data_IF_483725076287
#
_entry.id   IF_483725076287
#
_cell.length_a   1.000
_cell.length_b   1.000
_cell.length_c   1.000
_cell.angle_alpha   90.00
_cell.angle_beta   90.00
_cell.angle_gamma   90.00
#
_symmetry.space_group_name_H-M   'P 1'
#
loop_
_entity.id
_entity.type
_entity.pdbx_description
1 polymer ?
#
# COMPACT_ATOMS: atom_id res chain seq x y z
N UNK A 1 0.42 -6.28 18.78
CA UNK A 1 0.58 -6.53 17.75
C UNK A 1 -1.23 -5.88 16.94
N UNK A 2 -1.74 -4.76 16.69
CA UNK A 2 -2.86 -4.10 16.15
C UNK A 2 -2.63 -4.20 14.91
N UNK A 3 -3.55 -5.18 14.48
CA UNK A 3 -3.37 -5.25 12.80
C UNK A 3 -5.01 -5.39 12.17
N UNK A 4 -5.16 -4.43 11.36
CA UNK A 4 -6.08 -4.72 10.22
C UNK A 4 -6.46 -6.17 9.60
N UNK A 5 -6.89 -6.76 10.45
CA UNK A 5 -7.13 -8.69 9.69
C UNK A 5 -7.80 -8.61 7.94
N UNK A 6 -6.97 -8.79 7.18
CA UNK A 6 -7.54 -9.19 5.77
C UNK A 6 -7.73 -10.50 5.99
N UNK A 7 -9.08 -10.59 6.69
CA UNK A 7 -9.88 -11.04 6.10
C UNK A 7 -10.45 -11.24 4.54
N UNK A 8 -9.90 -11.96 3.47
CA UNK A 8 -10.78 -12.38 2.46
C UNK A 8 -12.03 -12.19 2.55
N UNK A 9 -12.76 -11.35 1.92
CA UNK A 9 -14.18 -10.79 2.06
C UNK A 9 -15.33 -12.22 1.79
N UNK A 10 -15.33 -13.07 3.31
CA UNK A 10 -16.40 -13.67 3.29
C UNK A 10 -17.55 -12.78 3.86
N UNK A 11 -18.75 -12.53 2.64
CA UNK A 11 -19.80 -11.87 2.67
C UNK A 11 -20.61 -12.16 3.57
N UNK A 12 -20.75 -11.04 4.91
CA UNK A 12 -21.64 -11.15 5.70
C UNK A 12 -22.73 -9.93 5.68
N UNK A 13 -23.83 -10.25 5.69
CA UNK A 13 -24.74 -9.41 5.39
C UNK A 13 -25.14 -8.39 6.95
N UNK A 14 -24.69 -7.17 6.72
CA UNK A 14 -25.45 -5.78 7.28
C UNK A 14 -26.24 -5.32 6.53
N UNK A 15 -27.47 -5.09 7.12
CA UNK A 15 -28.62 -4.41 6.59
C UNK A 15 -28.55 -2.82 6.71
N UNK A 16 -28.25 -1.99 6.03
CA UNK A 16 -28.45 -0.60 6.74
C UNK A 16 -29.43 0.50 6.05
N UNK A 17 -30.49 1.05 6.56
CA UNK A 17 -31.86 1.79 5.90
C UNK A 17 -30.93 2.51 5.40
N UNK A 18 -31.68 3.22 4.37
CA UNK A 18 -31.92 4.42 3.77
C UNK A 18 -32.01 5.75 4.16
N UNK A 19 -31.51 7.25 4.41
CA UNK A 19 -32.04 8.03 4.44
C UNK A 19 -32.04 8.96 3.12
N UNK A 20 -33.14 9.50 2.22
CA UNK A 20 -33.09 10.20 1.21
C UNK A 20 -32.96 11.85 1.67
N UNK A 21 -31.87 12.77 1.15
CA UNK A 21 -31.91 13.82 0.98
C UNK A 21 -31.45 14.17 0.01
N UNK A 22 -32.69 15.03 -0.26
CA UNK A 22 -32.58 15.95 -2.33
C UNK A 22 -32.07 17.55 -1.51
N UNK A 23 -31.53 18.23 -2.81
CA UNK A 23 -31.97 19.76 -2.46
C UNK A 23 -31.26 20.40 -3.63
N UNK A 24 -31.35 20.75 -4.39
CA UNK A 24 -31.49 22.00 -5.28
C UNK A 24 -30.57 22.71 -6.68
N UNK A 25 -31.33 22.61 -7.55
CA UNK A 25 -30.77 22.96 -9.14
C UNK A 25 -30.82 24.78 -8.42
N UNK A 26 -29.08 25.31 -9.18
CA UNK A 26 -29.36 26.70 -9.76
C UNK A 26 -28.99 26.70 -11.05
N UNK A 27 -29.63 27.25 -12.01
CA UNK A 27 -29.55 28.11 -13.45
C UNK A 27 -28.32 28.76 -13.58
N UNK A 28 -27.80 29.12 -15.26
CA UNK A 28 -27.01 29.30 -15.29
C UNK A 28 -26.51 31.01 -16.19
N UNK A 29 -25.77 31.46 -16.00
CA UNK A 29 -25.58 32.66 -16.38
C UNK A 29 -24.42 33.09 -17.33
N UNK A 30 -24.77 33.70 -18.72
CA UNK A 30 -24.43 33.90 -19.63
C UNK A 30 -23.76 35.23 -19.82
N UNK A 31 -22.68 34.81 -20.34
CA UNK A 31 -21.88 36.49 -20.77
C UNK A 31 -21.38 36.90 -22.26
N UNK A 32 -20.77 37.38 -23.13
CA UNK A 32 -21.58 37.92 -24.26
C UNK A 32 -20.10 37.99 -24.83
N UNK A 33 -19.60 37.78 -26.12
CA UNK A 33 -18.39 38.14 -26.68
C UNK A 33 -17.91 39.21 -26.93
N UNK A 34 -16.65 39.10 -27.90
CA UNK A 34 -15.88 39.77 -28.91
C UNK A 34 -14.97 39.13 -29.63
N UNK A 35 -14.05 39.87 -30.62
CA UNK A 35 -14.75 39.58 -31.76
C UNK A 35 -13.59 38.60 -32.83
N UNK A 36 -13.75 38.27 -34.02
CA UNK A 36 -13.45 37.70 -35.31
C UNK A 36 -12.05 38.62 -35.87
N UNK A 37 -10.94 38.26 -35.92
CA UNK A 37 -9.47 38.48 -36.47
C UNK A 37 -8.91 37.40 -37.22
N UNK A 38 -8.98 37.42 -38.62
CA UNK A 38 -8.18 37.09 -40.00
C UNK A 38 -7.59 35.79 -40.07
N UNK A 39 -7.13 35.31 -41.22
CA UNK A 39 -7.22 34.15 -41.57
C UNK A 39 -5.64 33.91 -41.98
N UNK A 40 -4.67 33.98 -40.95
CA UNK A 40 -3.51 33.78 -41.42
C UNK A 40 -3.03 32.20 -42.07
N UNK A 41 -3.10 32.49 -43.13
CA UNK A 41 -2.62 30.87 -44.25
C UNK A 41 -1.54 30.39 -43.48
N UNK A 42 -1.88 29.35 -42.51
CA UNK A 42 -0.34 28.75 -41.71
C UNK A 42 -0.80 27.58 -42.84
N UNK A 43 0.72 27.25 -43.46
CA UNK A 43 1.01 26.13 -44.40
C UNK A 43 0.82 24.67 -43.45
N UNK A 44 -0.05 24.20 -43.25
CA UNK A 44 -0.04 23.18 -42.42
C UNK A 44 0.79 21.91 -42.82
N UNK A 45 1.79 21.65 -42.57
CA UNK A 45 2.78 20.60 -42.36
C UNK A 45 2.09 19.71 -41.60
N UNK A 46 0.99 19.33 -42.12
CA UNK A 46 0.62 18.19 -41.73
C UNK A 46 1.66 16.39 -41.29
N UNK A 47 1.96 17.30 -40.52
CA UNK A 47 2.85 15.49 -39.64
C UNK A 47 1.67 14.89 -39.33
N UNK A 48 1.99 13.59 -40.48
CA UNK A 48 1.29 12.48 -39.49
C UNK A 48 2.20 11.96 -38.01
N UNK A 49 2.09 12.52 -37.51
CA UNK A 49 2.47 11.64 -36.00
C UNK A 49 0.96 10.88 -35.81
N UNK A 50 1.67 9.52 -36.65
CA UNK A 50 1.05 8.71 -35.75
C UNK A 50 1.05 8.37 -34.20
N UNK A 51 0.40 8.79 -33.60
CA UNK A 51 -0.40 8.96 -32.64
C UNK A 51 0.44 8.34 -31.74
N UNK A 52 1.55 8.93 -30.63
CA UNK A 52 2.27 8.28 -30.28
C UNK A 52 1.92 7.52 -29.13
N UNK A 53 1.05 6.59 -28.64
CA UNK A 53 0.19 6.76 -27.61
C UNK A 53 0.98 6.25 -26.69
N UNK A 54 1.12 7.51 -25.40
CA UNK A 54 1.56 7.68 -24.71
C UNK A 54 1.88 6.10 -23.95
N UNK A 55 3.45 5.26 -23.44
CA UNK A 55 3.04 4.43 -22.84
C UNK A 55 2.86 4.55 -21.49
N UNK A 56 2.03 3.56 -21.17
CA UNK A 56 1.33 3.57 -19.25
C UNK A 56 2.66 3.43 -19.07
N UNK A 57 3.57 4.42 -17.82
CA UNK A 57 4.68 3.97 -17.37
C UNK A 57 4.18 3.88 -15.39
N UNK A 58 4.98 3.08 -15.04
CA UNK A 58 4.73 3.52 -13.40
C UNK A 58 5.40 4.82 -12.94
N UNK A 59 5.38 5.50 -11.82
CA UNK A 59 6.08 6.44 -11.25
C UNK A 59 7.54 6.23 -11.62
N UNK A 60 8.20 7.69 -12.02
CA UNK A 60 9.91 7.49 -11.64
C UNK A 60 10.79 7.18 -10.73
N UNK A 61 9.96 7.60 -9.60
CA UNK A 61 10.62 7.08 -8.39
C UNK A 61 10.27 5.89 -7.61
N UNK A 62 9.82 4.63 -8.54
CA UNK A 62 9.98 3.29 -8.54
C UNK A 62 10.80 3.00 -9.68
N UNK A 63 11.25 3.44 -10.48
CA UNK A 63 12.24 3.24 -11.03
C UNK A 63 13.96 3.73 -11.44
N UNK A 64 13.83 5.03 -10.96
CA UNK A 64 15.24 5.64 -10.84
C UNK A 64 16.02 5.01 -10.09
N UNK A 65 17.66 4.92 -10.99
CA UNK A 65 18.45 3.59 -10.23
C UNK A 65 19.24 4.50 -9.28
N UNK A 66 19.71 4.09 -8.22
CA UNK A 66 20.43 4.08 -6.74
C UNK A 66 21.68 4.82 -7.45
N UNK A 67 22.55 5.62 -6.42
CA UNK A 67 23.23 6.26 -7.37
C UNK A 67 24.72 5.32 -7.47
N UNK A 68 24.31 3.99 -7.17
CA UNK A 68 25.07 2.86 -7.85
C UNK A 68 24.82 2.34 -9.27
N UNK A 69 23.80 3.10 -9.54
CA UNK A 69 23.43 2.81 -11.17
C UNK A 69 22.53 0.72 -10.74
N UNK A 70 22.33 1.05 -9.82
CA UNK A 70 21.75 -0.62 -9.66
C UNK A 70 20.20 0.03 -9.43
N UNK A 71 19.39 -0.79 -9.70
CA UNK A 71 18.04 -1.18 -9.86
C UNK A 71 17.22 -0.92 -8.88
N UNK A 72 16.81 0.54 -8.26
CA UNK A 72 15.60 0.46 -7.28
C UNK A 72 14.64 -0.31 -7.05
N UNK A 73 14.97 -1.04 -5.81
CA UNK A 73 13.64 -2.05 -5.16
C UNK A 73 13.21 -1.72 -3.97
N UNK A 74 11.81 -2.45 -3.77
CA UNK A 74 10.95 -1.59 -2.97
C UNK A 74 11.02 -2.96 -1.76
N UNK A 75 10.22 -3.19 -0.27
CA UNK A 75 10.10 -4.45 0.33
C UNK A 75 8.55 -4.21 0.82
N UNK A 76 7.98 -5.09 0.30
CA UNK A 76 6.42 -5.33 1.29
C UNK A 76 6.18 -6.29 1.83
N UNK A 77 5.28 -6.38 2.78
CA UNK A 77 5.23 -7.94 3.47
C UNK A 77 3.96 -8.35 3.21
N UNK A 78 3.37 -9.60 2.98
CA UNK A 78 2.54 -10.47 2.57
C UNK A 78 2.10 -11.56 3.68
N UNK A 79 0.86 -11.69 4.05
CA UNK A 79 0.45 -12.74 5.12
C UNK A 79 0.14 -13.26 4.60
N UNK A 80 0.21 -15.47 4.47
CA UNK A 80 -0.45 -16.09 4.15
C UNK A 80 -0.86 -16.79 6.06
N UNK A 81 -2.46 -16.68 5.77
CA UNK A 81 -3.33 -17.57 6.31
C UNK A 81 -3.66 -18.68 6.38
N UNK A 82 -2.99 -19.97 6.55
CA UNK A 82 -3.05 -21.08 6.42
C UNK A 82 -3.89 -21.56 7.65
N UNK A 83 -4.30 -22.98 7.66
CA UNK A 83 -5.10 -23.69 8.51
C UNK A 83 -4.99 -23.75 9.81
N UNK A 84 -3.54 -23.22 10.26
CA UNK A 84 -3.26 -22.78 11.61
C UNK A 84 -2.20 -22.05 11.37
N UNK A 85 -1.48 -21.92 10.77
CA UNK A 85 -0.01 -20.92 10.76
C UNK A 85 -0.20 -20.01 9.56
N UNK A 86 0.11 -18.61 10.73
CA UNK A 86 0.37 -17.35 9.74
C UNK A 86 1.73 -17.79 9.52
N UNK A 87 2.18 -17.15 8.11
CA UNK A 87 3.54 -17.19 7.88
C UNK A 87 3.51 -15.93 6.78
N UNK A 88 4.26 -14.99 7.37
CA UNK A 88 4.61 -13.83 6.98
C UNK A 88 5.78 -13.82 6.06
N UNK A 89 5.78 -13.43 4.68
CA UNK A 89 6.68 -13.33 3.49
C UNK A 89 7.17 -12.29 2.96
N UNK A 90 8.70 -11.51 2.96
CA UNK A 90 8.73 -10.51 2.12
C UNK A 90 8.93 -10.72 0.77
N UNK A 91 8.09 -9.92 0.33
CA UNK A 91 8.24 -9.63 -1.18
C UNK A 91 9.35 -8.17 -1.63
N UNK A 92 10.36 -8.41 -2.87
CA UNK A 92 10.88 -7.09 -3.00
C UNK A 92 10.57 -6.82 -4.22
N UNK A 93 9.82 -5.98 -4.33
CA UNK A 93 9.06 -5.13 -5.48
C UNK A 93 10.42 -4.26 -6.18
N UNK A 94 10.29 -4.36 -7.74
CA UNK A 94 10.84 -3.93 -8.79
C UNK A 94 10.54 -3.18 -10.05
N UNK A 95 10.28 -2.29 -10.29
CA UNK A 95 9.87 -1.36 -11.29
C UNK A 95 10.69 -1.49 -12.67
N UNK A 96 9.80 -1.82 -14.02
CA UNK A 96 10.66 -1.55 -15.13
C UNK A 96 9.85 -1.15 -16.00
N UNK A 97 9.92 -0.17 -16.41
CA UNK A 97 9.06 0.34 -16.97
C UNK A 97 7.45 0.74 -17.28
N UNK A 98 7.00 -0.28 -17.82
CA UNK A 98 4.75 -0.43 -17.75
C UNK A 98 5.45 -1.77 -17.15
N UNK A 99 5.97 -2.49 -16.53
CA UNK A 99 6.07 -3.68 -15.32
C UNK A 99 6.54 -3.44 -13.98
N UNK A 100 5.66 -4.07 -12.84
CA UNK A 100 6.32 -4.41 -11.60
C UNK A 100 6.11 -5.61 -11.68
N UNK A 101 7.40 -6.39 -10.79
CA UNK A 101 7.55 -7.51 -10.32
C UNK A 101 7.65 -8.10 -9.01
N UNK A 102 7.33 -8.89 -8.78
CA UNK A 102 7.53 -8.99 -7.09
C UNK A 102 7.59 -10.45 -6.79
N UNK A 103 9.05 -10.26 -6.28
CA UNK A 103 9.94 -11.23 -5.81
C UNK A 103 10.02 -12.26 -4.43
N UNK A 104 9.50 -13.19 -3.72
CA UNK A 104 9.46 -13.72 -2.73
C UNK A 104 10.78 -14.54 -2.37
N UNK A 105 11.34 -14.25 -1.73
CA UNK A 105 13.06 -14.76 -1.14
C UNK A 105 12.66 -16.32 -0.22
N UNK A 106 12.60 -17.33 -0.71
CA UNK A 106 12.53 -18.44 -0.58
C UNK A 106 13.71 -19.39 0.00
N UNK A 107 13.80 -20.22 1.45
CA UNK A 107 14.58 -21.05 1.77
C UNK A 107 14.47 -22.53 1.67
N UNK A 108 15.21 -22.60 0.73
CA UNK A 108 15.11 -24.18 0.59
C UNK A 108 16.67 -25.22 0.73
N UNK A 109 16.40 -26.53 1.36
CA UNK A 109 17.39 -26.92 1.17
C UNK A 109 18.35 -27.24 0.04
N UNK A 110 19.57 -26.85 -0.09
CA UNK A 110 20.62 -26.47 -1.02
C UNK A 110 20.58 -28.32 -1.88
N UNK A 111 21.08 -28.38 -2.87
CA UNK A 111 21.17 -29.51 -3.76
C UNK A 111 22.55 -29.84 -3.29
N UNK A 112 22.77 -30.28 -2.38
CA UNK A 112 24.33 -30.79 -1.81
C UNK A 112 24.57 -32.52 -1.51
N UNK A 113 24.99 -32.82 -2.66
CA UNK A 113 25.60 -34.28 -3.10
C UNK A 113 26.33 -34.88 -1.45
N UNK A 114 26.77 -33.84 -0.58
CA UNK A 114 27.17 -34.57 0.74
C UNK A 114 26.70 -34.59 1.86
N UNK A 115 24.84 -34.33 1.99
CA UNK A 115 24.16 -34.97 2.76
C UNK A 115 24.64 -33.28 3.73
N UNK A 116 24.91 -32.50 3.85
CA UNK A 116 24.92 -31.69 4.98
C UNK A 116 23.67 -30.77 4.43
N UNK A 117 23.02 -30.35 5.57
CA UNK A 117 21.60 -29.73 5.44
C UNK A 117 22.05 -28.34 5.62
N UNK A 118 22.61 -27.80 4.23
CA UNK A 118 22.45 -26.39 3.99
C UNK A 118 21.36 -26.18 3.45
N UNK A 119 20.87 -24.80 3.89
CA UNK A 119 19.68 -23.71 3.60
C UNK A 119 20.40 -22.84 1.94
N UNK A 120 19.69 -22.85 1.45
CA UNK A 120 20.08 -21.60 -0.33
C UNK A 120 18.47 -20.71 -0.24
N UNK A 121 18.81 -19.76 -0.32
CA UNK A 121 18.08 -18.61 -0.26
C UNK A 121 17.91 -18.81 -2.31
N UNK A 122 16.30 -18.40 -2.49
CA UNK A 122 16.10 -18.78 -4.12
C UNK A 122 15.07 -17.51 -4.16
N UNK A 123 15.06 -16.41 -5.24
CA UNK A 123 14.20 -15.78 -5.77
C UNK A 123 13.32 -16.33 -6.25
N UNK A 124 11.98 -16.74 -5.86
CA UNK A 124 10.91 -16.58 -6.41
C UNK A 124 9.95 -15.93 -7.15
N UNK A 125 9.93 -15.62 -8.71
CA UNK A 125 8.69 -14.56 -9.27
C UNK A 125 7.20 -14.55 -8.22
N UNK A 126 6.77 -14.71 -7.55
CA UNK A 126 5.57 -14.16 -6.88
C UNK A 126 4.29 -14.10 -7.79
N UNK A 127 4.45 -12.97 -8.74
CA UNK A 127 3.52 -11.79 -9.53
C UNK A 127 4.31 -10.68 -10.40
N UNK A 128 3.52 -10.55 -11.44
CA UNK A 128 3.63 -9.39 -12.56
C UNK A 128 2.81 -8.43 -12.19
N UNK A 129 2.89 -7.64 -12.69
CA UNK A 129 1.90 -6.20 -12.75
C UNK A 129 1.97 -5.54 -13.90
N UNK A 130 1.72 -5.27 -15.08
CA UNK A 130 1.95 -3.99 -16.09
C UNK A 130 0.92 -3.39 -16.26
N UNK A 131 1.41 -2.02 -16.43
CA UNK A 131 0.39 -1.01 -16.47
C UNK A 131 -0.02 -0.52 -18.02
N UNK A 132 -1.21 -0.79 -17.91
CA UNK A 132 -2.33 -0.41 -19.20
C UNK A 132 -2.66 0.90 -19.55
N UNK A 133 -2.95 1.81 -18.58
CA UNK A 133 -3.65 3.03 -18.76
C UNK A 133 -3.36 3.60 -17.35
N UNK A 134 -2.71 5.11 -17.37
CA UNK A 134 -3.08 5.97 -16.24
C UNK A 134 -4.57 6.41 -15.95
N UNK A 135 -4.89 6.32 -15.08
CA UNK A 135 -6.44 7.09 -14.90
C UNK A 135 -6.76 8.43 -14.00
N UNK A 136 -5.91 8.91 -13.86
CA UNK A 136 -5.83 9.84 -12.88
C UNK A 136 -4.27 9.80 -12.12
N UNK A 137 -3.87 11.34 -11.63
CA UNK A 137 -2.62 10.96 -10.97
C UNK A 137 -2.57 9.76 -9.58
N UNK A 138 -1.47 9.20 -10.17
CA UNK A 138 -0.67 7.86 -9.46
C UNK A 138 -1.53 6.92 -9.45
N UNK A 139 -2.98 6.68 -10.14
CA UNK A 139 -3.37 5.66 -10.58
C UNK A 139 -3.54 5.08 -12.15
N UNK A 140 -3.43 3.61 -11.82
CA UNK A 140 -3.04 2.53 -13.14
C UNK A 140 -3.87 1.48 -13.04
N UNK A 141 -4.30 1.62 -14.48
CA UNK A 141 -5.52 0.28 -14.26
C UNK A 141 -3.93 -0.79 -15.03
N UNK A 142 -3.92 -1.70 -13.89
CA UNK A 142 -3.46 -2.87 -13.88
C UNK A 142 -3.53 -4.09 -14.60
N UNK A 143 -3.05 -5.13 -15.29
CA UNK A 143 -2.68 -6.56 -15.26
C UNK A 143 -2.13 -7.20 -14.81
N UNK A 144 -2.85 -7.91 -13.38
CA UNK A 144 -2.06 -8.61 -12.52
C UNK A 144 -1.93 -9.87 -13.31
N UNK A 145 -0.94 -10.74 -13.03
CA UNK A 145 -0.22 -12.01 -13.15
C UNK A 145 0.24 -12.64 -12.30
N UNK A 146 -0.55 -13.80 -11.81
CA UNK A 146 -0.21 -14.23 -10.59
C UNK A 146 0.23 -15.65 -10.84
N UNK A 147 1.08 -16.43 -11.06
CA UNK A 147 0.76 -18.35 -11.65
C UNK A 147 0.23 -17.97 -13.09
N UNK A 148 -0.91 -18.75 -13.17
CA UNK A 148 -1.76 -18.65 -14.15
C UNK A 148 -3.13 -18.55 -14.66
N UNK A 149 -2.74 -17.35 -13.31
CA UNK A 149 -4.42 -16.43 -13.17
C UNK A 149 -4.01 -14.80 -13.23
N UNK A 150 -4.64 -14.15 -14.61
CA UNK A 150 -4.84 -12.91 -14.71
C UNK A 150 -6.07 -12.13 -13.98
N UNK A 151 -5.84 -11.08 -13.61
CA UNK A 151 -6.83 -10.01 -12.97
C UNK A 151 -6.31 -8.98 -13.59
N UNK A 152 -7.41 -8.34 -13.51
CA UNK A 152 -7.33 -6.49 -14.00
C UNK A 152 -7.74 -5.79 -12.43
N UNK A 153 -7.59 -4.69 -12.03
CA UNK A 153 -7.51 -3.77 -11.14
C UNK A 153 -7.05 -2.65 -11.59
N UNK A 154 -7.34 -1.49 -10.51
CA UNK A 154 -7.02 -0.19 -10.68
C UNK A 154 -5.98 -0.06 -9.04
N UNK A 155 -4.99 0.18 -9.41
CA UNK A 155 -3.59 0.20 -8.54
C UNK A 155 -3.69 1.79 -7.98
N UNK A 156 -3.55 2.43 -7.04
CA UNK A 156 -2.84 3.70 -6.73
C UNK A 156 -1.42 3.55 -6.30
N UNK A 157 -0.57 4.46 -6.56
CA UNK A 157 0.54 4.20 -6.10
C UNK A 157 0.88 5.76 -5.38
N UNK A 158 1.50 6.11 -4.53
CA UNK A 158 1.88 7.39 -2.89
C UNK A 158 3.17 7.18 -2.56
N UNK A 159 3.84 8.00 -2.79
CA UNK A 159 5.22 8.42 -2.79
C UNK A 159 4.80 9.49 -1.51
N UNK A 160 4.89 9.02 -0.43
CA UNK A 160 4.85 9.63 1.48
C UNK A 160 6.11 9.99 1.65
N UNK A 161 7.54 9.59 1.55
CA UNK A 161 8.99 9.93 1.50
C UNK A 161 9.97 9.49 0.70
N UNK A 162 11.12 8.95 0.78
CA UNK A 162 11.60 8.89 -0.06
C UNK A 162 12.02 7.42 0.50
N UNK A 163 11.88 6.63 1.59
CA UNK A 163 11.61 5.41 2.05
C UNK A 163 10.39 4.85 1.75
N UNK A 164 9.64 5.48 1.60
CA UNK A 164 7.89 5.00 1.80
C UNK A 164 7.17 5.08 0.83
N UNK A 165 6.95 4.67 0.19
CA UNK A 165 5.56 4.41 -0.41
C UNK A 165 4.21 3.66 -0.05
N UNK A 166 3.13 4.56 0.07
CA UNK A 166 1.74 3.45 0.32
C UNK A 166 0.67 3.12 -1.27
N UNK A 167 0.30 1.90 -1.14
CA UNK A 167 0.09 1.44 -2.56
C UNK A 167 -1.67 1.38 -2.19
N UNK A 168 -2.58 1.56 -2.74
CA UNK A 168 -3.72 1.31 -2.86
C UNK A 168 -4.53 0.32 -3.78
N UNK A 169 -5.13 -0.86 -3.77
CA UNK A 169 -5.81 -1.98 -5.21
C UNK A 169 -6.83 -1.55 -5.09
N UNK A 170 -7.69 -1.50 -6.40
CA UNK A 170 -9.43 -1.85 -6.36
C UNK A 170 -9.84 -2.92 -6.39
N UNK A 171 -11.15 -3.42 -6.88
CA UNK A 171 -11.44 -4.87 -6.82
C UNK A 171 -10.99 -5.49 -7.69
N UNK A 172 -10.67 -6.44 -7.76
CA UNK A 172 -9.97 -7.52 -8.88
C UNK A 172 -11.15 -8.00 -9.62
N UNK A 173 -10.96 -7.86 -10.92
CA UNK A 173 -11.91 -8.49 -12.04
C UNK A 173 -10.88 -9.64 -12.55
N UNK A 174 -11.49 -11.07 -12.36
CA UNK A 174 -10.61 -12.32 -13.38
C UNK A 174 -11.26 -12.21 -14.81
N UNK A 175 -10.35 -12.73 -15.64
CA UNK A 175 -10.47 -13.03 -17.23
C UNK A 175 -10.16 -14.28 -17.12
N UNK A 176 -11.12 -15.23 -16.78
CA UNK A 176 -11.69 -16.17 -17.05
C UNK A 176 -12.34 -16.51 -18.60
N UNK A 177 -11.73 -17.20 -19.46
CA UNK A 177 -11.92 -17.01 -20.90
C UNK A 177 -13.32 -17.38 -21.43
N UNK A 178 -14.61 -17.74 -20.11
CA UNK A 178 -15.53 -18.06 -20.33
C UNK A 178 -16.49 -16.63 -20.63
N UNK A 179 -16.58 -15.65 -20.82
CA UNK A 179 -17.20 -14.06 -20.58
C UNK A 179 -17.16 -13.63 -19.19
N UNK A 180 -17.07 -12.54 -19.26
CA UNK A 180 -16.57 -11.45 -17.95
C UNK A 180 -17.77 -12.24 -16.81
N UNK A 181 -17.60 -12.88 -16.27
CA UNK A 181 -18.77 -12.94 -14.90
C UNK A 181 -17.98 -12.16 -13.80
N UNK A 182 -18.55 -11.03 -14.49
CA UNK A 182 -18.20 -10.00 -13.18
C UNK A 182 -18.82 -9.90 -11.97
N UNK A 183 -18.05 -9.89 -10.36
CA UNK A 183 -18.46 -10.28 -9.54
C UNK A 183 -20.29 -9.72 -9.22
N UNK A 184 -20.29 -9.74 -9.43
CA UNK A 184 -21.83 -9.07 -9.33
C UNK A 184 -22.50 -8.90 -8.04
N UNK A 185 -22.07 -7.55 -7.56
CA UNK A 185 -22.88 -6.94 -6.09
C UNK A 185 -24.05 -7.50 -5.97
N UNK A 186 -24.61 -8.10 -5.08
CA UNK A 186 -25.84 -9.15 -4.65
C UNK A 186 -27.05 -7.91 -4.66
N UNK A 187 -27.16 -6.92 -5.32
CA UNK A 187 -27.86 -5.97 -5.33
C UNK A 187 -27.95 -5.91 -6.90
N UNK A 188 -29.05 -6.92 -7.78
CA UNK A 188 -29.45 -7.15 -8.48
C UNK A 188 -29.65 -6.08 -9.98
N UNK A 189 -28.44 -5.58 -10.50
CA UNK A 189 -28.56 -5.00 -11.99
C UNK A 189 -27.57 -5.46 -12.35
N UNK A 190 -28.23 -5.87 -13.36
CA UNK A 190 -27.03 -6.25 -14.68
C UNK A 190 -26.77 -5.36 -15.38
N UNK A 191 -25.82 -4.28 -14.83
CA UNK A 191 -24.98 -3.52 -15.47
C UNK A 191 -23.83 -4.08 -15.32
N UNK A 192 -23.28 -4.02 -16.96
CA UNK A 192 -21.66 -4.48 -17.43
C UNK A 192 -21.13 -3.59 -16.30
N UNK A 193 -19.83 -3.73 -15.93
CA UNK A 193 -18.94 -3.11 -15.32
C UNK A 193 -18.81 -2.19 -16.29
N UNK A 194 -19.16 -0.80 -16.92
CA UNK A 194 -18.78 0.15 -17.51
C UNK A 194 -17.48 0.37 -17.01
N UNK A 195 -15.97 0.13 -17.77
CA UNK A 195 -14.69 0.19 -17.72
C UNK A 195 -14.55 1.82 -17.17
N UNK A 196 -15.14 2.74 -17.57
CA UNK A 196 -14.95 3.90 -16.47
C UNK A 196 -15.04 4.03 -14.77
N UNK A 197 -15.21 2.29 -14.01
CA UNK A 197 -15.87 2.50 -13.13
C UNK A 197 -14.76 2.10 -12.22
N UNK A 198 -13.29 1.16 -12.85
CA UNK A 198 -12.05 0.41 -12.48
C UNK A 198 -11.60 1.34 -10.96
N UNK A 199 -11.38 2.28 -11.32
CA UNK A 199 -10.63 3.47 -10.63
C UNK A 199 -11.10 4.94 -9.88
N UNK A 200 -12.29 3.79 -9.16
CA UNK A 200 -12.89 4.73 -8.62
C UNK A 200 -12.56 4.93 -7.18
N UNK A 201 -12.08 6.13 -6.29
CA UNK A 201 -11.26 5.95 -5.33
C UNK A 201 -12.54 5.56 -4.36
N UNK A 202 -13.51 4.86 -4.18
CA UNK A 202 -14.90 4.33 -3.36
C UNK A 202 -14.81 3.40 -3.16
N UNK A 203 -13.66 2.56 -4.05
CA UNK A 203 -13.56 1.37 -4.25
C UNK A 203 -12.13 0.49 -3.92
N UNK A 204 -11.29 1.34 -3.52
CA UNK A 204 -10.00 1.30 -3.59
C UNK A 204 -9.71 0.88 -1.83
N UNK A 205 -9.13 -0.14 -1.51
CA UNK A 205 -8.53 -0.46 -0.33
C UNK A 205 -6.99 -0.57 -0.25
N UNK A 206 -6.57 0.52 1.05
CA UNK A 206 -4.93 0.29 1.04
C UNK A 206 -4.64 -0.42 1.74
N UNK A 207 -3.55 -1.02 1.04
CA UNK A 207 -2.27 -2.31 1.68
C UNK A 207 -2.11 -1.95 2.56
N UNK A 208 -2.17 -2.51 4.01
CA UNK A 208 -1.49 -2.54 5.02
C UNK A 208 -0.57 -2.65 5.45
N UNK A 209 0.44 -2.58 4.29
CA UNK A 209 2.18 -3.01 4.51
C UNK A 209 2.67 -1.60 3.71
N UNK A 210 3.23 -0.51 3.61
CA UNK A 210 3.63 0.05 2.52
C UNK A 210 4.57 -0.04 2.31
N UNK A 211 5.08 -0.11 0.85
CA UNK A 211 6.39 -0.11 -0.06
C UNK A 211 7.42 0.47 0.93
N UNK A 212 8.78 -0.34 1.62
CA UNK A 212 9.50 0.31 2.18
C UNK A 212 10.93 0.58 1.46
N UNK A 213 12.16 1.48 1.42
CA UNK A 213 13.03 0.94 0.90
C UNK A 213 13.86 0.37 1.56
N UNK A 214 15.04 -0.77 0.71
CA UNK A 214 16.04 -1.44 1.69
C UNK A 214 16.55 -1.21 2.66
N UNK A 215 16.88 -0.16 2.51
CA UNK A 215 17.45 1.22 3.05
C UNK A 215 17.15 2.64 3.74
N UNK A 216 17.72 3.16 4.41
CA UNK A 216 17.29 3.99 4.45
C UNK A 216 17.93 5.42 3.70
N UNK A 217 17.19 6.01 2.82
CA UNK A 217 18.15 6.90 2.21
C UNK A 217 17.61 8.51 2.88
N UNK A 218 17.22 8.72 3.65
CA UNK A 218 16.56 9.73 4.46
C UNK A 218 16.57 9.96 5.77
N UNK A 219 16.74 10.87 6.57
CA UNK A 219 16.54 10.79 8.31
C UNK A 219 15.27 11.22 8.29
N UNK A 220 14.31 10.59 9.11
CA UNK A 220 12.94 11.07 9.26
C UNK A 220 12.33 11.38 10.68
N UNK A 221 12.06 12.72 11.12
CA UNK A 221 11.19 13.04 12.44
C UNK A 221 10.49 12.23 12.54
N UNK A 222 10.32 11.17 13.79
CA UNK A 222 9.15 10.27 14.34
C UNK A 222 8.17 11.78 14.52
N UNK A 223 7.01 11.44 14.29
CA UNK A 223 5.62 12.06 14.84
C UNK A 223 5.52 12.41 16.19
N UNK A 224 6.04 11.25 17.21
CA UNK A 224 5.65 11.20 18.45
C UNK A 224 6.85 12.36 19.50
N UNK A 225 6.03 12.69 20.12
CA UNK A 225 7.02 13.18 21.45
C UNK A 225 6.31 13.07 22.71
N UNK A 226 6.32 12.92 23.99
CA UNK A 226 5.56 12.96 25.02
C UNK A 226 4.63 11.59 25.52
N UNK A 227 4.05 12.10 26.60
CA UNK A 227 3.23 10.89 27.29
C UNK A 227 1.91 10.69 26.91
N UNK A 228 1.38 9.35 26.33
CA UNK A 228 0.20 8.84 25.90
C UNK A 228 -0.36 7.74 26.99
N UNK A 229 -1.52 8.18 27.20
CA UNK A 229 -2.27 7.14 27.87
C UNK A 229 -2.67 6.48 26.12
N UNK A 230 -2.08 4.90 26.12
CA UNK A 230 -2.59 3.91 25.29
C UNK A 230 -3.88 2.83 25.86
N UNK A 231 -3.99 2.41 25.24
CA UNK A 231 -4.81 0.72 25.17
C UNK A 231 -4.75 0.07 23.72
N UNK A 232 -4.06 -1.03 24.65
CA UNK A 232 -3.39 -2.34 23.50
C UNK A 232 -3.66 -3.25 23.34
N UNK A 233 -4.37 -3.84 22.13
CA UNK A 233 -5.51 -4.99 22.07
C UNK A 233 -4.31 -6.03 20.72
N UNK A 234 -4.29 -6.98 21.14
CA UNK A 234 -3.61 -8.33 20.50
C UNK A 234 -4.46 -8.79 19.07
N UNK A 235 -4.31 -9.30 18.52
CA UNK A 235 -5.27 -9.98 17.43
C UNK A 235 -6.54 -10.77 17.91
N UNK A 236 -6.41 -11.37 19.17
CA UNK A 236 -7.11 -12.20 19.65
C UNK A 236 -8.07 -11.88 20.51
N UNK A 237 -7.99 -10.37 20.69
CA UNK A 237 -8.81 -9.67 21.52
C UNK A 237 -7.91 -9.26 22.70
N UNK A 238 -7.56 -9.87 23.21
CA UNK A 238 -7.03 -9.62 24.31
C UNK A 238 -6.11 -8.27 24.83
N UNK A 239 -6.48 -7.75 26.20
CA UNK A 239 -5.49 -6.20 26.44
C UNK A 239 -4.10 -6.74 26.88
N UNK A 240 -3.57 -6.30 26.37
CA UNK A 240 -1.97 -5.56 26.78
C UNK A 240 -2.22 -5.22 27.73
N UNK A 241 -1.37 -5.23 29.35
CA UNK A 241 -0.97 -4.24 30.26
C UNK A 241 -2.67 -4.68 31.19
N UNK A 242 -3.09 -5.72 31.34
CA UNK A 242 -4.45 -5.59 31.57
C UNK A 242 -4.68 -5.54 33.71
N UNK A 243 -3.63 -5.81 34.11
CA UNK A 243 -3.78 -5.58 35.92
C UNK A 243 -3.66 -4.51 36.24
N UNK A 244 -3.38 -3.16 35.14
CA UNK A 244 -3.27 -1.99 35.98
C UNK A 244 -4.33 -0.99 36.54
N UNK A 245 -4.42 -0.47 37.49
CA UNK A 245 -5.09 0.27 37.86
C UNK A 245 -5.62 1.41 37.29
N UNK A 246 -4.47 2.13 36.78
CA UNK A 246 -4.20 3.25 36.21
C UNK A 246 -4.14 3.25 34.54
N UNK A 247 -4.59 3.69 33.55
CA UNK A 247 -4.62 4.13 32.37
C UNK A 247 -3.13 4.08 31.95
N UNK A 248 -2.39 2.48 31.46
CA UNK A 248 -1.21 2.28 30.74
C UNK A 248 -0.54 3.44 30.15
N UNK A 249 0.35 4.38 30.71
CA UNK A 249 0.94 5.72 29.82
C UNK A 249 2.35 5.09 29.15
N UNK A 250 2.80 5.27 27.72
CA UNK A 250 3.86 5.12 27.55
C UNK A 250 4.30 6.33 27.15
N UNK A 251 5.26 6.81 27.23
CA UNK A 251 6.72 7.96 27.16
C UNK A 251 7.17 7.81 25.88
N UNK A 252 7.10 8.80 24.86
CA UNK A 252 7.85 8.60 23.50
C UNK A 252 8.99 9.97 23.74
N UNK A 253 10.16 9.44 23.46
CA UNK A 253 11.10 10.42 22.99
C UNK A 253 11.70 10.27 21.11
N UNK A 254 11.76 11.38 20.62
CA UNK A 254 12.46 11.22 19.17
C UNK A 254 13.58 11.73 19.23
N UNK A 255 15.05 11.18 19.42
CA UNK A 255 16.19 12.07 19.43
C UNK A 255 16.51 12.00 17.98
N UNK A 256 17.17 12.66 17.47
CA UNK A 256 17.61 13.00 16.04
C UNK A 256 19.00 12.11 15.73
N UNK A 257 18.67 11.42 14.90
CA UNK A 257 19.88 10.48 14.48
C UNK A 257 19.76 9.19 15.37
N UNK A 258 19.12 8.81 16.86
CA UNK A 258 18.77 7.60 17.07
C UNK A 258 17.42 7.22 16.94
N UNK A 259 16.22 8.07 17.26
CA UNK A 259 14.95 7.44 16.45
C UNK A 259 14.32 7.90 17.56
N UNK A 260 13.22 6.87 17.72
CA UNK A 260 12.30 7.06 19.04
C UNK A 260 12.32 5.79 19.56
N UNK A 261 13.17 6.57 20.83
CA UNK A 261 12.44 5.50 22.31
C UNK A 261 11.40 5.98 23.08
N UNK A 262 10.74 4.49 22.98
CA UNK A 262 9.63 4.10 23.99
C UNK A 262 9.45 3.51 24.82
N UNK A 263 9.00 4.35 26.11
CA UNK A 263 8.90 3.36 27.31
C UNK A 263 7.63 3.50 28.23
N UNK A 264 7.88 2.33 28.16
CA UNK A 264 6.33 1.47 28.72
C UNK A 264 6.44 1.49 30.27
N UNK A 265 5.41 1.30 31.14
CA UNK A 265 5.25 1.04 32.48
C UNK A 265 5.84 0.20 33.07
N UNK A 266 6.14 -1.20 32.46
CA UNK A 266 5.66 -2.41 32.83
C UNK A 266 6.01 -3.31 31.42
N UNK A 267 7.58 -4.31 31.30
CA UNK A 267 7.52 -5.22 30.53
C UNK A 267 6.25 -5.67 29.86
N UNK A 268 5.25 -6.39 30.71
CA UNK A 268 3.98 -7.21 30.23
C UNK A 268 3.24 -5.75 29.25
N UNK A 269 3.44 -4.45 29.23
CA UNK A 269 2.78 -3.29 28.32
C UNK A 269 3.09 -3.23 27.43
N UNK A 270 4.90 -3.77 26.98
CA UNK A 270 5.08 -3.52 25.66
C UNK A 270 4.52 -4.32 24.48
N UNK A 271 4.29 -4.24 23.95
CA UNK A 271 3.74 -4.94 22.50
C UNK A 271 5.14 -5.39 21.50
N UNK A 272 5.96 -5.39 21.85
CA UNK A 272 6.96 -5.77 21.12
C UNK A 272 8.05 -7.76 21.72
N UNK A 273 8.62 -7.97 21.06
CA UNK A 273 8.29 -9.72 21.36
C UNK A 273 9.42 -10.01 22.66
N UNK A 274 11.07 -8.97 23.02
CA UNK A 274 10.93 -8.93 24.15
C UNK A 274 10.96 -8.70 25.26
N UNK A 275 9.38 -8.09 25.37
CA UNK A 275 8.95 -7.36 26.68
C UNK A 275 10.04 -6.27 27.18
N UNK A 276 10.23 -5.76 26.42
CA UNK A 276 11.57 -4.36 27.10
C UNK A 276 10.63 -3.29 27.26
N UNK A 277 11.13 -2.87 28.52
CA UNK A 277 10.14 -1.39 29.23
C UNK A 277 10.83 -0.24 28.33
N UNK A 278 11.91 -0.27 27.53
CA UNK A 278 12.43 0.35 26.36
C UNK A 278 12.57 -0.10 25.33
N UNK A 279 11.73 0.79 25.06
CA UNK A 279 12.45 -0.14 23.19
C UNK A 279 13.25 1.21 22.20
N UNK A 280 13.84 0.85 21.17
CA UNK A 280 14.42 1.89 20.38
C UNK A 280 14.18 1.30 19.06
N UNK A 281 13.39 2.60 18.49
CA UNK A 281 12.89 2.36 16.66
C UNK A 281 13.29 3.57 16.43
N UNK A 282 14.17 3.29 14.79
CA UNK A 282 14.30 4.11 13.57
C UNK A 282 12.93 4.12 13.02
N UNK A 283 12.92 5.55 12.89
CA UNK A 283 11.42 6.37 11.85
C UNK A 283 11.55 5.75 10.51
N UNK A 284 10.84 5.27 9.72
CA UNK A 284 11.05 5.37 8.13
C UNK A 284 10.35 6.46 7.51
N UNK A 285 8.77 6.44 7.96
CA UNK A 285 8.18 7.25 7.53
C UNK A 285 6.75 7.66 8.24
N UNK A 286 6.13 8.39 8.14
CA UNK A 286 5.07 9.33 8.89
C UNK A 286 3.97 9.76 7.70
N UNK A 287 2.72 9.94 8.02
CA UNK A 287 1.95 10.64 7.14
C UNK A 287 0.54 10.72 8.01
N UNK A 288 -0.25 11.70 7.57
CA UNK A 288 -1.64 12.05 8.18
C UNK A 288 -2.86 11.25 7.54
N UNK A 289 -3.97 10.86 7.79
CA UNK A 289 -5.19 10.34 6.88
C UNK A 289 -6.10 9.85 7.52
N UNK A 290 -7.17 10.17 7.12
CA UNK A 290 -8.34 9.84 7.69
C UNK A 290 -8.31 10.60 10.00
N UNK A 291 -7.52 11.63 9.53
CA UNK A 291 -7.64 11.81 11.62
C UNK A 291 -6.43 10.95 12.16
N UNK A 292 -5.90 9.84 11.40
CA UNK A 292 -4.99 9.04 12.41
C UNK A 292 -3.86 9.74 11.78
N UNK A 293 -2.65 9.37 12.57
CA UNK A 293 -1.04 9.54 12.21
C UNK A 293 -0.70 8.25 12.18
N UNK A 294 -0.48 7.89 11.03
CA UNK A 294 0.69 6.19 10.51
C UNK A 294 1.97 6.92 10.86
N UNK A 295 2.54 5.94 11.58
CA UNK A 295 4.06 5.72 11.55
C UNK A 295 4.96 4.03 10.98
N UNK A 296 5.62 4.28 10.41
CA UNK A 296 6.24 3.05 9.99
C UNK A 296 7.88 3.04 10.69
N UNK A 297 8.33 2.14 11.37
CA UNK A 297 9.40 2.23 12.23
C UNK A 297 10.17 0.47 12.05
N UNK A 298 11.09 0.78 12.69
CA UNK A 298 12.05 -0.37 12.53
C UNK A 298 12.82 -0.70 13.55
N UNK A 299 13.58 -1.79 13.82
CA UNK A 299 14.53 -1.85 15.18
C UNK A 299 15.88 -1.19 13.94
N UNK A 300 16.83 -0.36 14.96
CA UNK A 300 18.13 0.20 14.27
C UNK A 300 18.53 -0.79 13.53
N UNK A 301 18.82 -0.01 11.78
CA UNK A 301 19.63 -0.92 10.77
C UNK A 301 18.71 -2.22 10.25
N UNK A 302 17.92 -2.35 10.91
CA UNK A 302 16.58 -3.11 9.90
C UNK A 302 15.19 -2.56 9.20
N UNK A 303 15.14 -3.40 8.59
CA UNK A 303 13.86 -2.68 7.86
C UNK A 303 13.10 -2.56 8.59
N UNK A 304 11.77 -1.64 8.09
CA UNK A 304 10.23 -1.60 9.68
C UNK A 304 9.88 -3.19 9.41
N UNK A 305 9.35 -3.47 10.60
CA UNK A 305 8.38 -4.13 11.35
C UNK A 305 7.05 -3.73 11.73
N UNK A 306 6.91 -2.67 11.96
CA UNK A 306 5.72 -2.15 12.53
C UNK A 306 4.98 -0.73 11.71
N UNK A 307 4.14 -0.66 11.86
CA UNK A 307 3.08 0.39 11.03
C UNK A 307 2.49 0.25 12.45
N UNK A 308 2.25 1.46 13.08
CA UNK A 308 1.33 1.67 13.93
C UNK A 308 0.14 3.36 13.20
N UNK A 309 -0.86 3.16 13.26
CA UNK A 309 -2.00 3.65 13.29
C UNK A 309 -2.65 4.27 14.74
N UNK A 310 -2.16 5.83 14.92
CA UNK A 310 -2.28 6.47 16.28
C UNK A 310 -3.37 7.93 15.83
N UNK A 311 -4.29 7.17 16.69
CA UNK A 311 -5.85 8.99 16.89
C UNK A 311 -4.71 9.53 18.46
N UNK A 312 -4.13 10.77 17.12
CA UNK A 312 -4.06 11.92 18.42
C UNK A 312 -5.34 12.64 18.71
#
# INVERSE_FOLDING_TARGET
>A
MVQPSLSLPWCTSGTVQGGLAAVRDRDPTNLPGVPTMLPSLIIGILLLTEGVRAKCLFPSFLQDPLPDGSTRYWLTEIKYTGNSEKTTSRLEITSKNSQLEAWVNIQEPCDNPQGSRSYCDHKQLEYTRQCLKEDGVGKYRVRHQQHNLVYYFCMKIVLRNRNLVQVWHGLEISSTSTGYRTCVSRRGRKGGVQDGGLCNDRGMEQDPWPWVAPKQEEWVPCPLAGGYDFTMIKENGKRICPDTWRLSRMESECVRGEGLQLTFPDHTCSPFDDAKTEVQLQCWGSWLEDGFTFLVAGNVNRVPQFVFPMSI
#
